data_IF_882367417838
#
_entry.id   IF_882367417838
#
_cell.length_a   1.000
_cell.length_b   1.000
_cell.length_c   1.000
_cell.angle_alpha   90.00
_cell.angle_beta   90.00
_cell.angle_gamma   90.00
#
_symmetry.space_group_name_H-M   'P 1'
#
loop_
_entity.id
_entity.type
_entity.pdbx_description
1 polymer ?
#
# COMPACT_ATOMS: atom_id res chain seq x y z
N UNK A 1 21.04 -1.00 13.67
CA UNK A 1 20.74 -0.77 12.38
C UNK A 1 19.64 0.02 12.09
N UNK A 2 19.48 0.90 12.26
CA UNK A 2 18.17 1.70 11.19
C UNK A 2 17.62 1.34 10.17
N UNK A 3 16.03 1.77 10.54
CA UNK A 3 15.77 1.90 9.01
C UNK A 3 16.04 2.88 7.95
N UNK A 4 16.25 2.60 6.97
CA UNK A 4 17.33 3.36 5.88
C UNK A 4 16.27 3.42 4.45
N UNK A 5 16.14 4.84 4.46
CA UNK A 5 14.73 5.71 3.17
C UNK A 5 15.68 5.23 2.20
N UNK A 6 17.16 5.39 2.26
CA UNK A 6 18.39 5.31 1.05
C UNK A 6 18.50 3.67 0.36
N UNK A 7 18.73 3.06 1.42
CA UNK A 7 18.15 1.58 1.53
C UNK A 7 17.06 1.10 0.60
N UNK A 8 15.66 1.41 1.05
CA UNK A 8 14.68 1.27 0.14
C UNK A 8 14.28 1.58 -1.31
N UNK A 9 14.78 2.51 -1.33
CA UNK A 9 15.24 2.99 -2.87
C UNK A 9 15.96 2.28 -3.59
N UNK A 10 17.26 1.88 -3.40
CA UNK A 10 18.23 1.28 -3.64
C UNK A 10 17.89 -0.29 -3.67
N UNK A 11 16.44 -0.72 -3.32
CA UNK A 11 16.16 -1.96 -3.00
C UNK A 11 15.75 -2.85 -4.03
N UNK A 12 14.82 -2.12 -5.00
CA UNK A 12 14.16 -2.45 -5.88
C UNK A 12 15.40 -2.56 -7.28
N UNK A 13 16.18 -1.70 -7.81
CA UNK A 13 17.44 -1.74 -9.24
C UNK A 13 18.19 -3.18 -8.59
N UNK A 14 18.23 -3.83 -7.01
CA UNK A 14 18.87 -4.69 -6.91
C UNK A 14 18.58 -6.16 -7.49
N UNK A 15 17.06 -6.31 -8.11
CA UNK A 15 16.69 -7.28 -8.25
C UNK A 15 17.10 -7.38 -10.14
N UNK A 16 17.54 -8.26 -10.22
CA UNK A 16 18.21 -8.78 -11.69
C UNK A 16 16.85 -7.87 -12.60
N UNK A 17 15.60 -8.44 -12.48
CA UNK A 17 14.55 -8.33 -13.56
C UNK A 17 13.63 -7.02 -12.81
N UNK A 18 13.99 -6.39 -12.38
CA UNK A 18 13.58 -5.33 -11.66
C UNK A 18 12.75 -4.59 -12.25
N UNK A 19 13.97 -4.56 -13.70
CA UNK A 19 12.64 -3.44 -14.47
C UNK A 19 11.48 -3.98 -15.61
N UNK A 20 11.87 -5.39 -15.49
CA UNK A 20 10.33 -5.92 -16.44
C UNK A 20 9.72 -6.55 -14.99
N UNK A 21 9.90 -6.50 -13.73
CA UNK A 21 8.75 -6.34 -12.63
C UNK A 21 7.96 -4.94 -12.76
N UNK A 22 8.65 -4.11 -12.89
CA UNK A 22 8.53 -2.59 -12.46
C UNK A 22 7.56 -2.59 -13.71
N UNK A 23 7.49 -2.84 -14.95
CA UNK A 23 7.04 -2.58 -16.42
C UNK A 23 5.99 -3.46 -16.26
N UNK A 24 5.63 -4.24 -15.92
CA UNK A 24 4.78 -5.45 -15.98
C UNK A 24 3.98 -4.79 -14.63
N UNK A 25 4.18 -4.61 -13.15
CA UNK A 25 3.58 -3.88 -12.72
C UNK A 25 2.94 -2.68 -12.76
N UNK A 26 3.36 -1.73 -13.83
CA UNK A 26 3.17 -0.63 -14.01
C UNK A 26 2.20 -0.57 -15.20
N UNK A 27 2.15 -1.45 -16.09
CA UNK A 27 1.25 -2.03 -17.15
C UNK A 27 0.00 -2.45 -16.62
N UNK A 28 -0.29 -3.20 -15.65
CA UNK A 28 -1.01 -3.51 -14.44
C UNK A 28 -1.97 -2.78 -14.17
N UNK A 29 -1.40 -1.68 -13.67
CA UNK A 29 -1.96 -0.20 -12.89
C UNK A 29 -2.15 0.67 -14.20
N UNK A 30 -1.64 0.82 -14.91
CA UNK A 30 -2.12 1.27 -16.48
C UNK A 30 -3.61 1.23 -16.46
N UNK A 31 -3.76 -0.07 -16.44
CA UNK A 31 -5.34 -0.05 -16.81
C UNK A 31 -6.68 0.63 -15.81
N UNK A 32 -6.53 0.35 -14.91
CA UNK A 32 -7.12 1.36 -13.79
C UNK A 32 -7.10 2.33 -13.91
N UNK A 33 -5.76 3.00 -13.97
CA UNK A 33 -5.72 4.47 -13.94
C UNK A 33 -5.81 5.29 -15.38
N UNK A 34 -6.64 4.52 -16.62
CA UNK A 34 -6.69 5.28 -17.67
C UNK A 34 -7.76 6.02 -17.60
N UNK A 35 -8.65 5.80 -16.87
CA UNK A 35 -10.12 6.99 -15.98
C UNK A 35 -9.00 8.52 -16.06
N UNK A 36 -8.26 8.55 -15.58
CA UNK A 36 -7.67 9.85 -15.09
C UNK A 36 -6.54 10.19 -16.29
N UNK A 37 -6.11 9.32 -16.92
CA UNK A 37 -5.32 9.79 -17.92
C UNK A 37 -6.05 10.16 -19.41
N UNK A 38 -7.04 9.84 -19.44
CA UNK A 38 -7.93 9.87 -20.71
C UNK A 38 -9.26 10.53 -20.66
N UNK A 39 -9.61 11.79 -20.37
CA UNK A 39 -10.97 12.42 -20.09
C UNK A 39 -11.94 11.76 -20.98
N UNK A 40 -11.57 11.25 -22.21
CA UNK A 40 -12.41 10.95 -23.18
C UNK A 40 -12.94 9.44 -22.89
N UNK A 41 -12.11 8.74 -22.18
CA UNK A 41 -12.56 7.17 -21.82
C UNK A 41 -13.64 7.05 -20.45
N UNK A 42 -13.35 8.12 -19.76
CA UNK A 42 -14.22 8.53 -18.86
C UNK A 42 -15.49 8.54 -18.88
N UNK A 43 -15.72 9.86 -20.28
CA UNK A 43 -17.18 9.86 -20.56
C UNK A 43 -17.88 8.78 -21.40
N UNK A 44 -17.12 7.56 -21.95
CA UNK A 44 -17.60 6.44 -22.49
C UNK A 44 -18.00 5.59 -21.07
N UNK A 45 -16.91 5.30 -20.18
CA UNK A 45 -17.44 4.37 -19.44
C UNK A 45 -18.29 5.13 -17.86
N UNK A 46 -18.71 6.60 -18.07
CA UNK A 46 -19.61 6.97 -16.81
C UNK A 46 -20.88 7.05 -17.65
N UNK A 47 -21.04 6.92 -18.90
CA UNK A 47 -22.09 6.66 -19.65
C UNK A 47 -23.38 5.62 -18.80
N UNK A 48 -24.64 6.04 -18.16
CA UNK A 48 -25.13 5.20 -17.44
C UNK A 48 -25.52 3.57 -18.64
N UNK A 49 -25.39 3.88 -19.78
CA UNK A 49 -26.03 3.27 -21.14
C UNK A 49 -25.17 2.25 -21.45
N UNK A 50 -23.69 2.20 -20.77
CA UNK A 50 -22.49 1.46 -20.92
C UNK A 50 -22.81 0.62 -19.48
N UNK A 51 -23.81 0.30 -18.92
CA UNK A 51 -23.36 -0.48 -17.77
C UNK A 51 -22.74 -1.76 -17.40
N UNK A 52 -22.88 -2.74 -18.34
CA UNK A 52 -21.97 -3.65 -19.05
C UNK A 52 -19.97 -3.27 -18.77
N UNK A 53 -20.23 -2.02 -19.75
CA UNK A 53 -18.45 -1.83 -19.56
C UNK A 53 -18.18 -1.32 -18.30
N UNK A 54 -19.05 -0.74 -18.08
CA UNK A 54 -18.45 -0.18 -16.26
C UNK A 54 -18.19 -1.38 -15.34
N UNK A 55 -19.30 -2.37 -15.36
CA UNK A 55 -19.31 -3.41 -14.40
C UNK A 55 -17.92 -4.36 -15.17
N UNK A 56 -17.18 -4.63 -16.08
CA UNK A 56 -16.44 -5.52 -16.84
C UNK A 56 -15.31 -4.69 -16.59
N UNK A 57 -15.51 -3.32 -16.65
CA UNK A 57 -13.83 -2.75 -16.40
C UNK A 57 -13.53 -2.50 -14.87
N UNK A 58 -14.72 -2.34 -13.54
CA UNK A 58 -15.09 -2.61 -12.61
C UNK A 58 -13.98 -3.91 -11.91
N UNK A 59 -14.42 -4.88 -12.62
CA UNK A 59 -14.44 -6.28 -12.11
C UNK A 59 -12.25 -6.32 -12.55
N UNK A 60 -12.05 -5.98 -13.41
CA UNK A 60 -10.92 -6.14 -13.60
C UNK A 60 -9.92 -5.32 -12.99
N UNK A 61 -10.03 -3.83 -13.18
CA UNK A 61 -9.46 -2.95 -11.79
C UNK A 61 -9.50 -3.29 -10.72
N UNK A 62 -10.42 -4.12 -10.16
CA UNK A 62 -10.36 -4.30 -8.92
C UNK A 62 -9.34 -5.93 -8.71
N UNK A 63 -9.74 -6.75 -9.78
CA UNK A 63 -8.48 -7.57 -9.98
C UNK A 63 -7.39 -7.33 -10.13
N UNK A 64 -7.08 -6.26 -10.35
CA UNK A 64 -5.72 -5.87 -10.73
C UNK A 64 -4.79 -5.08 -9.63
N UNK A 65 -5.97 -4.38 -8.46
CA UNK A 65 -5.29 -3.72 -7.49
C UNK A 65 -5.43 -4.65 -6.78
N UNK A 66 -6.09 -6.04 -6.38
CA UNK A 66 -5.66 -7.17 -5.68
C UNK A 66 -4.59 -8.24 -5.90
N UNK A 67 -4.37 -8.12 -7.47
CA UNK A 67 -2.82 -8.67 -7.48
C UNK A 67 -2.21 -7.63 -7.01
N UNK A 68 -1.88 -6.68 -7.21
CA UNK A 68 -0.74 -5.22 -6.65
C UNK A 68 -0.96 -5.37 -5.42
N UNK A 69 -1.96 -5.52 -4.46
CA UNK A 69 -1.63 -5.60 -3.03
C UNK A 69 -0.96 -6.81 -2.65
N UNK A 70 -1.22 -7.98 -3.06
CA UNK A 70 -0.98 -9.08 -3.13
C UNK A 70 0.51 -9.38 -3.11
N UNK A 71 0.78 -8.45 -4.43
CA UNK A 71 2.55 -8.76 -4.75
C UNK A 71 3.45 -7.90 -3.64
N UNK A 72 2.31 -7.22 -3.12
CA UNK A 72 3.04 -5.86 -1.84
C UNK A 72 3.48 -6.81 -0.99
N UNK A 73 2.44 -7.49 -0.70
CA UNK A 73 2.71 -8.31 0.67
C UNK A 73 3.64 -9.40 0.62
N UNK A 74 3.53 -10.12 -0.91
CA UNK A 74 4.56 -11.21 -0.89
C UNK A 74 5.69 -10.72 -1.01
N UNK A 75 6.11 -9.45 -1.50
CA UNK A 75 7.24 -8.65 -1.88
C UNK A 75 8.05 -8.73 -0.32
N UNK A 76 7.41 -8.14 0.53
CA UNK A 76 7.55 -7.91 1.77
C UNK A 76 7.77 -9.27 2.93
N UNK A 77 7.11 -10.67 2.83
CA UNK A 77 7.35 -11.56 2.90
C UNK A 77 8.52 -12.21 2.68
N UNK A 78 8.73 -12.58 0.70
CA UNK A 78 9.86 -12.69 0.55
C UNK A 78 11.67 -12.31 1.05
N UNK A 79 11.08 -11.10 1.24
CA UNK A 79 12.20 -10.16 1.91
C UNK A 79 12.65 -10.49 3.47
N UNK A 80 11.58 -10.67 4.04
CA UNK A 80 11.73 -10.96 5.55
C UNK A 80 12.22 -12.49 5.88
N UNK A 81 11.59 -13.69 4.87
CA UNK A 81 12.30 -15.07 5.06
C UNK A 81 13.80 -15.18 4.55
N UNK A 82 14.38 -14.03 4.05
CA UNK A 82 15.69 -13.62 2.77
C UNK A 82 15.22 -15.20 1.73
N UNK A 83 13.88 -15.02 0.90
CA UNK A 83 13.51 -15.93 0.12
C UNK A 83 14.73 -15.38 -1.38
N UNK A 84 15.17 -16.45 -1.95
CA UNK A 84 15.96 -16.09 -3.04
C UNK A 84 15.36 -15.27 -3.71
N UNK A 85 14.05 -15.60 -4.28
CA UNK A 85 13.29 -14.86 -4.87
C UNK A 85 13.26 -13.26 -4.90
N UNK A 86 14.07 -12.60 -4.37
CA UNK A 86 14.08 -11.44 -4.28
C UNK A 86 12.56 -10.79 -4.76
N UNK A 87 11.73 -9.80 -5.49
CA UNK A 87 10.34 -9.45 -5.72
C UNK A 87 9.78 -10.43 -6.27
N UNK A 88 8.42 -10.88 -6.13
CA UNK A 88 7.69 -11.60 -6.45
C UNK A 88 8.11 -11.33 -8.12
N UNK A 89 7.50 -13.18 -8.81
CA UNK A 89 7.76 -12.84 -10.01
C UNK A 89 5.65 -13.11 -10.71
N UNK A 90 5.48 -11.66 -11.54
CA UNK A 90 3.90 -12.10 -12.06
C UNK A 90 3.22 -12.97 -12.56
N UNK A 91 4.10 -14.04 -13.01
CA UNK A 91 3.44 -15.68 -13.71
C UNK A 91 2.60 -16.53 -12.39
N UNK A 92 3.16 -15.59 -10.96
CA UNK A 92 1.71 -16.05 -10.10
C UNK A 92 0.64 -15.32 -9.97
N UNK A 93 0.20 -14.03 -10.76
CA UNK A 93 -0.55 -13.48 -10.99
C UNK A 93 -1.69 -13.68 -9.82
N UNK A 94 -2.68 -14.95 -10.07
CA UNK A 94 -3.70 -15.53 -9.38
C UNK A 94 -3.23 -15.36 -7.80
N UNK A 95 -2.33 -16.15 -7.60
CA UNK A 95 -1.70 -16.29 -6.14
C UNK A 95 -1.71 -14.63 -5.37
N UNK A 96 -1.51 -13.70 -6.08
CA UNK A 96 -1.45 -12.55 -5.87
C UNK A 96 -2.99 -11.92 -5.99
N UNK A 97 -3.68 -12.09 -6.44
CA UNK A 97 -5.11 -11.75 -6.54
C UNK A 97 -5.54 -12.60 -4.92
N UNK A 98 -5.43 -13.54 -4.88
CA UNK A 98 -5.92 -14.35 -3.17
C UNK A 98 -5.43 -13.82 -2.44
N UNK A 99 -3.97 -13.64 -2.07
CA UNK A 99 -3.17 -12.61 -1.12
C UNK A 99 -3.47 -11.30 -0.77
N UNK A 100 -3.93 -10.81 -1.55
CA UNK A 100 -4.71 -9.13 -1.96
C UNK A 100 -6.01 -9.34 -1.57
N UNK A 101 -6.67 -10.39 -1.68
CA UNK A 101 -7.98 -10.46 -1.47
C UNK A 101 -8.36 -10.58 0.15
N UNK A 102 -7.48 -11.32 0.71
CA UNK A 102 -7.39 -11.38 2.35
C UNK A 102 -6.96 -10.39 3.15
N UNK A 103 -5.91 -9.36 2.25
CA UNK A 103 -5.53 -7.81 2.47
C UNK A 103 -6.70 -7.17 2.76
N UNK A 104 -7.07 -6.87 1.55
CA UNK A 104 -8.42 -6.15 1.56
C UNK A 104 -9.67 -6.70 2.67
N UNK A 105 -9.67 -7.64 2.88
CA UNK A 105 -10.81 -8.26 3.61
C UNK A 105 -10.67 -8.01 4.82
N UNK A 106 -9.14 -8.11 5.36
CA UNK A 106 -8.72 -7.59 6.79
C UNK A 106 -8.50 -6.39 6.87
N UNK A 107 -8.26 -5.53 6.04
CA UNK A 107 -7.77 -4.35 6.35
C UNK A 107 -8.68 -3.28 5.92
N UNK A 108 -10.05 -3.66 5.38
CA UNK A 108 -11.47 -3.27 5.47
C UNK A 108 -12.01 -3.42 6.52
N UNK A 109 -12.15 -4.81 6.93
CA UNK A 109 -12.90 -4.87 8.06
C UNK A 109 -12.08 -4.24 9.79
N UNK A 110 -10.84 -4.34 9.85
CA UNK A 110 -10.44 -3.35 10.50
C UNK A 110 -10.30 -1.98 10.28
N UNK A 111 -10.63 -1.05 9.14
CA UNK A 111 -10.58 0.27 8.96
C UNK A 111 -11.77 0.30 9.36
N UNK A 112 -13.13 -0.22 9.56
CA UNK A 112 -14.94 0.32 9.50
C UNK A 112 -14.60 1.34 10.73
N UNK A 113 -14.20 1.29 12.15
CA UNK A 113 -14.34 1.95 13.04
C UNK A 113 -13.78 3.00 12.87
N UNK A 114 -12.30 3.59 12.03
CA UNK A 114 -12.11 4.57 11.62
C UNK A 114 -13.12 5.45 10.25
N UNK A 115 -13.60 4.41 9.72
CA UNK A 115 -14.81 4.83 8.44
C UNK A 115 -15.49 5.97 9.17
N UNK A 116 -16.16 5.10 10.30
CA UNK A 116 -17.51 5.22 11.01
C UNK A 116 -17.21 7.19 11.71
N UNK A 117 -15.64 6.82 12.12
CA UNK A 117 -15.45 8.43 12.51
C UNK A 117 -15.09 9.22 11.63
N UNK A 118 -14.77 8.94 10.05
CA UNK A 118 -14.32 9.52 9.11
C UNK A 118 -15.42 10.39 8.50
N UNK A 119 -16.60 9.58 8.46
CA UNK A 119 -17.97 9.62 8.01
C UNK A 119 -18.66 10.77 8.54
N UNK A 120 -18.40 10.52 10.22
CA UNK A 120 -19.32 11.39 11.26
C UNK A 120 -18.69 12.71 10.93
N UNK A 121 -17.16 12.84 10.86
CA UNK A 121 -16.76 13.93 10.31
C UNK A 121 -16.84 14.90 9.03
N UNK A 122 -17.33 13.59 8.07
CA UNK A 122 -17.31 14.38 6.83
C UNK A 122 -18.53 15.20 7.09
N UNK A 123 -19.22 14.48 7.57
CA UNK A 123 -21.21 15.11 7.57
C UNK A 123 -20.94 16.52 8.28
N UNK A 124 -20.25 16.70 9.16
CA UNK A 124 -20.61 17.70 10.38
C UNK A 124 -19.85 18.93 10.13
N UNK A 125 -18.29 18.77 9.19
CA UNK A 125 -17.70 19.49 8.81
C UNK A 125 -18.36 20.66 8.10
N UNK A 126 -19.15 20.34 7.03
CA UNK A 126 -20.14 21.04 5.99
C UNK A 126 -21.22 21.73 6.54
N UNK A 127 -21.26 21.50 7.83
CA UNK A 127 -22.38 22.48 9.00
C UNK A 127 -22.09 23.63 10.13
N UNK A 128 -20.88 23.21 10.00
CA UNK A 128 -19.93 24.16 10.81
C UNK A 128 -19.54 25.67 9.99
N UNK A 129 -19.77 27.06 10.78
CA UNK A 129 -18.87 28.54 10.32
C UNK A 129 -17.87 28.08 9.83
N UNK A 130 -17.45 28.96 8.86
CA UNK A 130 -15.82 28.63 7.73
C UNK A 130 -15.07 28.83 8.61
N UNK A 131 -15.09 29.88 10.01
CA UNK A 131 -14.01 30.04 11.32
C UNK A 131 -13.38 28.42 11.96
N UNK A 132 -14.69 27.33 12.00
CA UNK A 132 -14.25 26.12 12.30
C UNK A 132 -13.76 24.86 11.62
N UNK A 133 -13.71 25.33 10.04
CA UNK A 133 -12.96 24.12 9.50
C UNK A 133 -11.46 23.94 9.46
N UNK A 134 -11.15 24.59 10.18
CA UNK A 134 -9.15 24.61 10.72
C UNK A 134 -8.86 23.21 11.65
N UNK A 135 -10.12 23.90 12.68
CA UNK A 135 -10.04 22.26 14.12
C UNK A 135 -10.33 20.94 13.33
N UNK A 136 -11.45 21.16 12.53
CA UNK A 136 -11.60 19.89 11.84
C UNK A 136 -10.79 19.13 10.99
N UNK A 137 -10.12 19.69 10.33
CA UNK A 137 -8.70 19.69 9.38
C UNK A 137 -7.55 18.65 10.50
N UNK A 138 -7.08 19.62 11.57
CA UNK A 138 -6.33 19.01 12.37
C UNK A 138 -6.79 17.91 13.35
N UNK A 139 -8.22 17.85 13.52
CA UNK A 139 -8.87 16.64 14.03
C UNK A 139 -8.90 15.40 12.97
N UNK A 140 -8.89 15.67 11.77
CA UNK A 140 -8.99 14.80 10.79
C UNK A 140 -7.76 13.84 10.38
N UNK A 141 -6.51 14.88 10.39
CA UNK A 141 -5.44 15.10 9.94
C UNK A 141 -4.78 14.00 11.36
N UNK A 142 -4.86 14.04 12.86
CA UNK A 142 -4.55 13.34 14.01
C UNK A 142 -5.44 12.09 14.01
N UNK A 143 -6.04 11.73 13.48
CA UNK A 143 -7.10 10.44 13.32
C UNK A 143 -6.76 9.73 12.18
N UNK A 144 -6.17 10.45 11.09
CA UNK A 144 -5.51 9.82 9.89
C UNK A 144 -3.98 9.11 10.07
N UNK A 145 -3.40 10.11 11.15
CA UNK A 145 -1.95 9.48 11.70
C UNK A 145 -2.01 8.34 12.26
N UNK A 146 -3.30 8.36 13.11
CA UNK A 146 -3.44 7.03 14.10
C UNK A 146 -3.77 5.70 12.98
N UNK A 147 -4.84 6.47 12.88
CA UNK A 147 -5.02 5.27 11.50
C UNK A 147 -4.31 4.30 10.77
N UNK A 148 -3.01 5.21 10.00
CA UNK A 148 -2.18 5.07 9.39
C UNK A 148 -0.94 4.26 10.28
N UNK A 149 -0.57 4.64 11.13
CA UNK A 149 0.18 3.88 12.58
C UNK A 149 -0.44 2.47 12.86
N UNK A 150 -1.47 2.43 13.11
CA UNK A 150 -2.70 1.15 13.37
C UNK A 150 -2.42 -0.11 12.83
N UNK A 151 -2.76 1.04 11.08
CA UNK A 151 -2.97 0.26 10.10
C UNK A 151 -1.57 -0.57 9.61
N UNK A 152 -0.70 -0.05 9.65
CA UNK A 152 0.62 -0.32 9.42
C UNK A 152 1.17 -1.31 10.29
N UNK A 153 1.28 -1.64 11.22
CA UNK A 153 1.18 -2.48 12.24
C UNK A 153 0.83 -3.71 11.94
N UNK A 154 -1.07 -3.75 11.90
CA UNK A 154 -1.62 -5.07 11.15
C UNK A 154 -1.32 -5.72 9.92
N UNK A 155 -0.51 -4.52 9.19
CA UNK A 155 -0.29 -4.80 7.84
C UNK A 155 0.82 -5.61 8.07
N UNK A 156 2.04 -5.57 8.74
CA UNK A 156 3.06 -6.00 9.15
C UNK A 156 2.67 -7.47 9.70
N UNK A 157 1.69 -7.87 10.50
CA UNK A 157 1.30 -8.42 11.09
C UNK A 157 0.58 -9.54 9.74
N UNK A 158 -0.03 -9.57 8.77
CA UNK A 158 -0.70 -10.18 7.99
C UNK A 158 0.66 -10.47 7.03
N UNK A 159 1.75 -9.29 6.73
CA UNK A 159 2.96 -9.89 5.87
C UNK A 159 3.78 -11.21 6.12
N UNK A 160 3.44 -11.18 7.41
CA UNK A 160 4.26 -12.76 7.97
C UNK A 160 3.25 -13.67 8.17
N UNK A 161 2.57 -13.85 7.59
CA UNK A 161 1.68 -15.38 7.16
C UNK A 161 0.25 -15.64 6.49
N UNK A 162 -0.18 -13.85 5.88
CA UNK A 162 -1.27 -13.93 5.14
C UNK A 162 -2.39 -14.60 5.58
N UNK A 163 -2.37 -14.56 6.81
CA UNK A 163 -3.65 -15.09 7.93
C UNK A 163 -4.42 -13.65 7.94
N UNK A 164 -5.93 -13.40 7.34
CA UNK A 164 -6.92 -12.51 7.55
C UNK A 164 -7.14 -12.18 9.54
N UNK A 165 -6.70 -13.31 9.69
CA UNK A 165 -7.29 -13.14 11.45
C UNK A 165 -5.47 -12.45 11.97
N UNK A 166 -4.95 -12.38 11.12
CA UNK A 166 -3.72 -11.28 11.72
C UNK A 166 -3.75 -9.72 11.59
N UNK A 167 -4.97 -9.17 11.18
CA UNK A 167 -5.42 -8.34 11.52
C UNK A 167 -6.05 -7.65 12.62
N UNK A 168 -6.60 -8.92 13.08
CA UNK A 168 -7.67 -8.12 14.42
C UNK A 168 -6.25 -9.00 15.49
N UNK A 169 -5.34 -9.97 15.69
CA UNK A 169 -4.34 -9.86 16.48
C UNK A 169 -3.18 -9.01 16.97
N UNK A 170 -3.48 -8.05 17.71
CA UNK A 170 -3.47 -6.73 18.23
C UNK A 170 -2.18 -7.36 19.05
N UNK A 171 -1.89 -8.35 19.58
CA UNK A 171 -1.23 -8.82 20.77
C UNK A 171 -0.26 -9.39 20.11
N UNK A 172 -0.13 -9.76 18.88
CA UNK A 172 1.02 -9.95 17.75
C UNK A 172 1.35 -8.47 17.11
N UNK A 173 0.28 -7.93 16.83
CA UNK A 173 1.29 -6.76 16.12
C UNK A 173 1.95 -5.69 17.32
N UNK A 174 1.23 -5.94 18.43
CA UNK A 174 2.44 -4.98 19.54
C UNK A 174 3.25 -5.52 19.82
N UNK A 175 3.49 -6.84 19.87
CA UNK A 175 4.46 -7.70 20.24
C UNK A 175 5.37 -7.86 18.84
N UNK A 176 5.62 -7.04 17.73
CA UNK A 176 6.05 -6.55 16.64
C UNK A 176 6.64 -5.42 17.08
N UNK A 177 6.04 -4.34 17.75
CA UNK A 177 6.75 -2.87 18.14
C UNK A 177 7.04 -3.04 19.43
N UNK A 178 7.13 -3.49 20.10
CA UNK A 178 7.60 -3.81 21.97
C UNK A 178 9.16 -3.53 22.01
N UNK A 179 9.75 -2.83 22.45
CA UNK A 179 11.35 -2.49 22.17
C UNK A 179 12.22 -2.28 21.10
N UNK A 180 10.62 -1.93 20.20
CA UNK A 180 11.68 -1.04 18.76
C UNK A 180 11.04 0.05 18.30
N UNK A 181 9.95 0.86 19.29
CA UNK A 181 8.99 1.49 19.14
C UNK A 181 9.75 3.12 18.33
N UNK A 182 11.33 3.23 18.48
CA UNK A 182 11.15 4.23 18.14
C UNK A 182 11.65 4.14 16.19
N UNK A 183 12.09 2.66 15.85
CA UNK A 183 12.03 2.56 14.44
C UNK A 183 10.64 2.15 14.13
N UNK A 184 9.54 1.76 14.64
CA UNK A 184 8.41 1.70 14.05
C UNK A 184 7.93 3.17 13.43
N UNK A 185 8.15 4.33 14.52
CA UNK A 185 7.78 5.75 14.54
C UNK A 185 8.53 6.02 12.97
N UNK A 186 9.70 5.90 13.10
CA UNK A 186 9.98 6.38 11.76
C UNK A 186 9.68 5.33 10.36
N UNK A 187 9.54 4.41 10.81
CA UNK A 187 8.54 3.68 9.55
C UNK A 187 7.36 4.29 9.42
N UNK A 188 6.70 4.83 10.14
CA UNK A 188 5.11 5.41 9.94
C UNK A 188 5.49 6.77 9.72
N UNK A 189 6.51 7.40 10.21
CA UNK A 189 7.02 8.46 9.36
C UNK A 189 7.20 8.84 7.69
N UNK A 190 8.12 7.63 7.39
CA UNK A 190 8.46 7.65 6.42
C UNK A 190 7.60 6.81 5.01
N UNK A 191 6.74 6.06 5.91
CA UNK A 191 5.35 5.56 5.34
C UNK A 191 4.20 7.38 4.29
N UNK A 192 4.11 8.33 5.59
CA UNK A 192 3.79 9.20 5.19
C UNK A 192 4.59 10.35 4.44
N UNK A 193 5.42 10.60 4.68
CA UNK A 193 6.47 11.04 3.72
C UNK A 193 6.35 10.28 2.08
N UNK A 194 6.55 8.96 2.11
CA UNK A 194 6.45 8.60 0.87
C UNK A 194 5.10 8.72 -0.09
N UNK A 195 3.96 8.88 0.79
CA UNK A 195 2.63 9.05 0.46
C UNK A 195 2.66 10.32 -0.10
N UNK A 196 3.26 11.26 0.55
CA UNK A 196 3.29 12.67 0.50
C UNK A 196 3.77 13.15 -0.88
N UNK A 197 5.09 12.78 -0.99
CA UNK A 197 6.22 12.54 -2.29
C UNK A 197 5.33 12.16 -3.54
N UNK A 198 4.72 10.58 -3.02
CA UNK A 198 4.04 10.16 -4.61
C UNK A 198 2.85 11.24 -4.73
N UNK A 199 2.15 11.72 -4.00
CA UNK A 199 1.56 12.88 -4.36
C UNK A 199 1.89 13.93 -4.79
N UNK A 200 2.78 14.20 -4.31
CA UNK A 200 3.70 15.60 -5.41
C UNK A 200 3.86 15.15 -7.08
N UNK A 201 4.53 14.07 -6.73
CA UNK A 201 5.03 13.20 -7.95
C UNK A 201 4.23 13.25 -9.10
N UNK A 202 2.63 12.53 -8.55
CA UNK A 202 1.91 12.41 -9.45
C UNK A 202 1.00 13.60 -10.02
N UNK A 203 0.63 14.87 -9.08
CA UNK A 203 0.29 16.16 -9.12
C UNK A 203 1.14 16.54 -10.25
N UNK A 204 2.46 16.79 -10.59
CA UNK A 204 3.30 17.09 -11.07
C UNK A 204 2.76 16.08 -12.70
N UNK A 205 3.08 14.74 -13.00
CA UNK A 205 3.03 13.81 -13.94
C UNK A 205 2.00 14.30 -14.78
N UNK A 206 0.46 14.50 -13.95
CA UNK A 206 -0.67 14.90 -14.59
C UNK A 206 -0.95 16.44 -14.99
N UNK A 207 0.40 17.20 -14.99
CA UNK A 207 0.44 18.63 -15.25
C UNK A 207 1.15 18.20 -16.57
N UNK A 208 1.76 17.56 -17.11
CA UNK A 208 2.65 16.81 -18.42
C UNK A 208 1.83 16.70 -19.53
N UNK A 209 0.43 16.26 -19.29
CA UNK A 209 0.44 15.71 -20.56
C UNK A 209 0.14 14.23 -20.98
N UNK A 210 1.62 14.24 -21.71
CA UNK A 210 2.31 13.28 -21.85
C UNK A 210 3.11 12.48 -20.54
N UNK A 211 3.15 13.43 -20.07
CA UNK A 211 3.67 12.42 -18.28
C UNK A 211 3.14 11.58 -17.48
N UNK A 212 1.68 11.97 -17.56
CA UNK A 212 0.67 11.56 -16.81
C UNK A 212 0.77 9.68 -16.95
N UNK A 213 1.13 9.32 -18.32
CA UNK A 213 1.52 8.03 -18.64
C UNK A 213 2.34 7.41 -17.97
N UNK A 214 3.01 7.87 -16.95
CA UNK A 214 4.83 7.28 -16.14
C UNK A 214 3.72 7.15 -14.60
N UNK A 215 2.27 7.71 -14.31
CA UNK A 215 1.87 8.15 -13.31
C UNK A 215 1.77 6.34 -12.33
N UNK A 216 1.37 5.49 -13.14
CA UNK A 216 1.10 3.89 -12.97
C UNK A 216 2.62 3.22 -12.67
N UNK A 217 3.36 3.70 -12.96
CA UNK A 217 4.89 3.28 -13.21
C UNK A 217 5.43 3.65 -11.92
N UNK A 218 5.78 4.73 -11.48
CA UNK A 218 6.05 5.70 -10.39
C UNK A 218 5.24 5.54 -9.54
N UNK A 219 4.01 5.19 -9.10
CA UNK A 219 3.41 4.47 -8.28
C UNK A 219 3.50 2.89 -7.77
N UNK A 220 3.67 2.35 -8.91
CA UNK A 220 4.28 1.02 -8.89
C UNK A 220 5.47 0.61 -8.12
N UNK A 221 6.65 1.54 -8.72
CA UNK A 221 7.57 1.50 -7.99
C UNK A 221 8.00 2.19 -6.32
N UNK A 222 6.86 3.23 -6.82
CA UNK A 222 7.07 3.40 -4.85
C UNK A 222 5.96 2.51 -3.55
N UNK A 223 5.18 1.54 -4.51
CA UNK A 223 4.92 0.86 -3.53
C UNK A 223 6.07 -0.57 -3.43
N UNK A 224 6.92 -0.10 -3.88
CA UNK A 224 7.85 -1.72 -4.00
C UNK A 224 9.04 -0.99 -2.53
N UNK A 225 9.47 0.30 -3.00
CA UNK A 225 9.97 1.24 -2.00
C UNK A 225 9.11 0.61 -0.83
N UNK A 226 7.82 0.81 -0.39
CA UNK A 226 7.32 0.70 0.75
C UNK A 226 7.44 -0.86 1.01
N UNK A 227 7.96 -1.85 0.08
CA UNK A 227 8.15 -3.43 0.92
C UNK A 227 9.15 -3.59 1.36
N UNK A 228 10.60 -3.16 1.12
CA UNK A 228 11.78 -2.92 1.49
C UNK A 228 12.01 -2.30 3.28
N UNK A 229 10.91 -1.06 3.09
CA UNK A 229 10.73 -0.11 4.37
C UNK A 229 9.93 -1.52 5.53
N UNK A 230 9.31 -1.79 5.06
CA UNK A 230 7.94 -2.91 5.94
C UNK A 230 9.14 -3.95 6.39
N UNK A 231 9.78 -4.45 5.48
CA UNK A 231 10.65 -5.85 5.83
C UNK A 231 11.70 -5.28 6.82
N UNK A 232 12.79 -4.23 6.59
CA UNK A 232 13.65 -3.50 7.14
C UNK A 232 13.10 -3.36 8.83
N UNK A 233 12.18 -3.09 9.25
CA UNK A 233 11.53 -2.70 10.38
C UNK A 233 11.34 -4.33 10.83
N UNK A 234 10.75 -5.27 10.32
CA UNK A 234 10.81 -6.63 11.19
C UNK A 234 12.20 -6.90 11.21
N UNK A 235 13.36 -6.75 10.63
CA UNK A 235 14.86 -7.39 10.53
C UNK A 235 15.57 -6.88 11.29
N UNK A 236 15.42 -5.45 11.45
CA UNK A 236 16.03 -5.04 12.84
C UNK A 236 15.68 -4.95 13.94
N UNK A 237 14.27 -5.42 14.49
CA UNK A 237 13.87 -6.09 15.58
C UNK A 237 14.18 -7.18 15.65
N UNK A 238 14.56 -8.41 14.82
CA UNK A 238 15.09 -9.53 14.90
C UNK A 238 16.37 -9.83 15.24
N UNK A 239 17.07 -8.90 15.17
CA UNK A 239 18.96 -9.30 14.99
C UNK A 239 19.13 -10.31 14.07
N UNK A 240 18.30 -10.79 13.48
CA UNK A 240 18.15 -11.96 13.23
C UNK A 240 18.75 -12.33 11.28
N UNK A 241 19.76 -12.16 10.68
CA UNK A 241 20.31 -13.06 9.99
C UNK A 241 19.19 -14.20 10.53
N UNK A 242 17.94 -14.61 9.24
CA UNK A 242 17.00 -15.43 9.58
C UNK A 242 18.01 -17.09 9.64
N UNK A 243 18.60 -17.65 10.21
CA UNK A 243 18.97 -18.68 9.75
C UNK A 243 18.14 -19.98 9.64
N UNK A 244 18.40 -20.33 8.63
CA UNK A 244 16.92 -20.95 7.13
C UNK A 244 15.89 -22.48 8.70
N UNK A 245 16.32 -22.25 9.68
CA UNK A 245 15.62 -23.32 10.35
C UNK A 245 14.98 -22.79 11.21
N UNK A 246 14.27 -21.68 11.17
CA UNK A 246 13.53 -20.99 12.45
C UNK A 246 12.13 -20.17 12.10
N UNK A 247 11.89 -20.00 11.44
CA UNK A 247 10.51 -19.50 10.10
C UNK A 247 9.95 -21.48 10.52
N UNK A 248 9.46 -21.60 11.47
CA UNK A 248 8.33 -22.75 11.99
C UNK A 248 7.22 -22.40 11.48
N UNK A 249 6.22 -22.89 11.08
CA UNK A 249 5.09 -23.70 10.97
C UNK A 249 3.82 -22.31 11.15
#
# INVERSE_FOLDING_TARGET
>A
MGISLKQAFIFVPKDSDWLKKVFIGGLLLFFPTFIYVFPGIKKLLFNPVNYYWITIFAILATTIFLAVSGYFFKAVHNRIVHSKEGLPEWKYFSYYVYVGLKSYVGGFLFSLPFLAVFLLLAVTAPMSPSAELIPFIIIGSVLHIIYTACYVMMALNFALDFKITSFFNVKKGYELIKGNLLNYIILVFYCLLLAMINTIVNAILVNGQIFSLFIPFVTFYVYLVYTDLFAQFVLNKTGLECHEQKCFI
#
